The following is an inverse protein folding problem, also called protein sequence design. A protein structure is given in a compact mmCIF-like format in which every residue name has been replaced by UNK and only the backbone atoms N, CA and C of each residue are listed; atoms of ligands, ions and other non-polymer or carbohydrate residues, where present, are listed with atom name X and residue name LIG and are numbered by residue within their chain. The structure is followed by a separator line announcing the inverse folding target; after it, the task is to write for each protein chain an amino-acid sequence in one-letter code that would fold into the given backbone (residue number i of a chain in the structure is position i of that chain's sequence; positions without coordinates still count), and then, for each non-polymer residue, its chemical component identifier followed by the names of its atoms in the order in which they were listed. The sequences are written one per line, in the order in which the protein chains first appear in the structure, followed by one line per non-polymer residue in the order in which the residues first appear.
data_IF_659796783131
#
_entry.id   IF_659796783131
#
_cell.length_a   1.000
_cell.length_b   1.000
_cell.length_c   1.000
_cell.angle_alpha   90.00
_cell.angle_beta   90.00
_cell.angle_gamma   90.00
#
_symmetry.space_group_name_H-M   'P 1'
#
loop_
_entity.id
_entity.type
_entity.pdbx_description
1 polymer ?
#
# COMPACT_ATOMS: atom_id res chain seq x y z
N UNK A 1 1.66 24.82 -4.62
CA UNK A 1 1.43 22.96 -5.06
C UNK A 1 0.04 23.03 -4.30
N UNK A 2 -1.08 22.74 -5.20
CA UNK A 2 -2.55 22.40 -4.60
C UNK A 2 -2.35 21.44 -3.47
N UNK A 3 -2.22 21.78 -2.58
CA UNK A 3 -2.04 20.58 -1.64
C UNK A 3 -3.38 19.66 -1.37
N UNK A 4 -4.93 19.45 -1.98
CA UNK A 4 -5.29 19.42 -2.11
C UNK A 4 -5.70 17.73 -3.32
N UNK A 5 -4.57 17.06 -2.67
CA UNK A 5 -4.37 15.74 -3.45
C UNK A 5 -5.95 14.91 -3.34
N UNK A 6 -7.00 14.79 -3.93
CA UNK A 6 -8.05 13.86 -3.63
C UNK A 6 -7.14 12.26 -3.41
N UNK A 7 -7.97 11.71 -2.59
CA UNK A 7 -8.04 10.24 -1.71
C UNK A 7 -7.46 9.66 -2.94
N UNK A 8 -8.42 9.00 -3.93
CA UNK A 8 -8.12 8.55 -5.25
C UNK A 8 -7.36 8.79 -6.31
N UNK A 9 -6.99 10.44 -6.33
CA UNK A 9 -6.12 10.66 -7.52
C UNK A 9 -4.61 9.95 -7.32
N UNK A 10 -3.92 10.13 -9.00
CA UNK A 10 -2.80 9.50 -8.73
C UNK A 10 -1.63 10.71 -7.85
N UNK A 11 -0.85 10.47 -7.12
CA UNK A 11 -0.09 11.08 -6.13
C UNK A 11 1.18 10.59 -7.14
N UNK A 12 2.17 11.71 -7.50
CA UNK A 12 3.21 11.53 -9.00
C UNK A 12 4.65 12.02 -7.68
N UNK A 13 5.18 11.11 -7.77
CA UNK A 13 6.71 11.67 -7.31
C UNK A 13 7.88 11.52 -8.39
N UNK A 14 8.99 11.50 -7.91
CA UNK A 14 10.07 11.14 -9.34
C UNK A 14 10.36 9.70 -9.13
N UNK A 15 10.18 9.05 -8.40
CA UNK A 15 10.16 7.49 -8.57
C UNK A 15 9.16 6.85 -9.34
N UNK A 16 7.44 7.88 -9.20
CA UNK A 16 6.64 7.22 -10.30
C UNK A 16 5.72 7.75 -9.20
N UNK A 17 4.29 6.74 -9.78
CA UNK A 17 2.80 7.37 -9.20
C UNK A 17 2.22 6.11 -8.62
N UNK A 18 1.37 6.36 -7.24
CA UNK A 18 0.46 5.56 -6.42
C UNK A 18 -0.81 6.77 -6.61
N UNK A 19 -1.59 5.47 -5.82
CA UNK A 19 -3.22 6.21 -5.49
C UNK A 19 -4.05 4.98 -4.49
N UNK A 20 -4.49 5.30 -4.25
CA UNK A 20 -6.20 4.44 -3.16
C UNK A 20 -6.81 4.03 -4.19
N UNK A 21 -7.24 2.84 -4.37
CA UNK A 21 -8.50 2.41 -5.19
C UNK A 21 -10.12 1.72 -4.71
N UNK A 22 -9.54 2.31 -3.21
CA UNK A 22 -10.66 1.76 -2.63
C UNK A 22 -10.60 0.28 -2.12
N UNK A 23 -12.19 0.02 -1.41
CA UNK A 23 -12.51 -1.48 -1.30
C UNK A 23 -12.77 -2.21 -2.10
N UNK A 24 -12.58 -3.67 -2.64
CA UNK A 24 -12.94 -4.50 -3.22
C UNK A 24 -13.72 -5.70 -2.10
N UNK A 25 -14.66 -6.47 -2.99
CA UNK A 25 -14.76 -7.82 -2.43
C UNK A 25 -13.68 -8.58 -2.51
N UNK A 26 -12.95 -9.71 -2.42
CA UNK A 26 -12.32 -10.35 -2.82
C UNK A 26 -12.45 -11.86 -3.05
N UNK A 27 -12.21 -12.93 -3.25
CA UNK A 27 -12.42 -14.40 -3.36
C UNK A 27 -13.35 -14.77 -2.38
N UNK A 28 -13.02 -14.35 -1.21
CA UNK A 28 -12.96 -14.96 0.03
C UNK A 28 -14.29 -13.75 0.64
N UNK A 29 -14.77 -13.43 0.10
CA UNK A 29 -16.19 -12.39 0.68
C UNK A 29 -15.67 -10.94 1.32
N UNK A 30 -14.21 -11.14 1.74
CA UNK A 30 -13.80 -10.42 2.21
C UNK A 30 -13.67 -8.83 2.03
N UNK A 31 -13.24 -7.94 2.69
CA UNK A 31 -13.40 -6.26 2.06
C UNK A 31 -11.66 -6.14 2.24
N UNK A 32 -11.28 -5.88 1.17
CA UNK A 32 -9.75 -5.87 0.65
C UNK A 32 -9.20 -4.39 0.25
N UNK A 33 -9.06 -3.47 1.29
CA UNK A 33 -8.27 -1.90 0.84
C UNK A 33 -7.44 -2.25 -0.34
N UNK A 34 -7.46 -1.57 -1.52
CA UNK A 34 -6.01 -1.85 -2.58
C UNK A 34 -5.62 -0.59 -2.79
N UNK A 35 -4.63 -0.56 -3.72
CA UNK A 35 -4.00 0.70 -4.12
C UNK A 35 -3.13 0.14 -5.35
N UNK A 36 -2.94 1.27 -6.49
CA UNK A 36 -2.14 1.04 -7.24
C UNK A 36 -0.97 1.64 -7.56
N UNK A 37 -0.06 1.26 -7.86
CA UNK A 37 1.26 1.53 -8.34
C UNK A 37 1.64 1.36 -9.75
N UNK A 38 2.26 2.63 -10.53
CA UNK A 38 2.72 2.65 -11.89
C UNK A 38 4.13 2.58 -11.87
N UNK A 39 4.05 0.97 -12.59
CA UNK A 39 6.07 0.56 -12.90
C UNK A 39 5.79 0.85 -14.37
N UNK A 40 6.99 1.65 -14.79
CA UNK A 40 7.42 1.43 -16.00
C UNK A 40 6.17 1.44 -17.42
N UNK A 41 5.55 2.30 -16.86
CA UNK A 41 3.85 2.57 -17.27
C UNK A 41 3.13 1.25 -17.49
N UNK A 42 3.20 0.62 -16.41
CA UNK A 42 2.26 -0.67 -16.27
C UNK A 42 2.05 0.05 -14.22
N UNK A 43 0.28 -0.58 -15.04
CA UNK A 43 -0.43 -0.02 -13.61
C UNK A 43 -0.32 -1.56 -12.83
N UNK A 44 0.05 -1.59 -11.76
CA UNK A 44 -0.06 -3.26 -10.92
C UNK A 44 -0.69 -2.58 -9.76
N UNK A 45 -1.65 -3.40 -9.30
CA UNK A 45 -3.01 -3.32 -7.75
C UNK A 45 -1.79 -3.98 -6.92
N UNK A 46 -2.42 -3.93 -5.61
CA UNK A 46 -1.75 -4.72 -5.01
C UNK A 46 -3.28 -4.55 -3.10
N UNK A 47 -2.69 -5.03 -1.98
CA UNK A 47 -3.60 -5.10 -1.21
C UNK A 47 -3.01 -4.41 0.11
N UNK A 48 -3.81 -3.58 0.62
CA UNK A 48 -2.70 -2.81 1.85
C UNK A 48 -4.14 -2.89 2.56
N UNK A 49 -3.57 -3.03 4.58
CA UNK A 49 -4.40 -3.12 5.13
C UNK A 49 -4.00 -2.57 6.31
N UNK A 50 -4.43 -2.66 7.75
CA UNK A 50 -3.69 -1.89 9.35
C UNK A 50 -3.72 -3.76 9.66
N UNK A 51 -2.21 -3.08 10.82
CA UNK A 51 -2.14 -4.82 11.22
C UNK A 51 -1.95 -3.57 12.77
N UNK A 52 -2.92 -4.20 13.73
CA UNK A 52 -2.99 -3.49 15.29
C UNK A 52 -1.91 -4.22 15.94
N UNK A 53 -1.39 -3.29 17.19
CA UNK A 53 -0.51 -3.29 18.13
C UNK A 53 -1.45 -4.42 19.19
N UNK A 54 -0.76 -4.89 20.33
CA UNK A 54 -0.96 -5.42 20.98
C UNK A 54 -2.09 -4.96 21.89
N UNK A 55 -2.39 -3.89 22.24
CA UNK A 55 -3.56 -2.55 22.87
C UNK A 55 -4.40 -2.83 22.20
N UNK A 56 -4.62 -3.49 20.63
CA UNK A 56 -5.39 -3.70 19.96
C UNK A 56 -6.42 -2.47 19.27
N UNK A 57 -5.34 -1.55 19.55
CA UNK A 57 -6.21 -0.09 19.14
C UNK A 57 -5.52 0.91 18.28
N UNK A 58 -4.12 1.16 18.29
CA UNK A 58 -2.64 1.41 17.46
C UNK A 58 -2.71 0.91 16.59
N UNK A 59 -2.20 0.92 15.47
CA UNK A 59 -2.12 0.25 14.43
C UNK A 59 -0.80 0.73 13.32
N UNK A 60 -0.12 0.12 12.42
CA UNK A 60 0.45 0.35 11.81
C UNK A 60 -0.03 -0.02 10.45
N UNK A 61 0.42 0.33 8.86
CA UNK A 61 0.21 -0.12 7.77
C UNK A 61 1.18 -1.35 7.37
N UNK A 62 -0.28 -2.02 6.77
CA UNK A 62 0.44 -3.42 5.86
C UNK A 62 0.06 -3.32 4.68
N UNK A 63 1.42 -3.38 3.97
CA UNK A 63 1.28 -3.83 2.02
C UNK A 63 1.17 -5.32 2.34
N UNK A 64 0.12 -5.93 2.30
CA UNK A 64 -0.30 -7.69 2.42
C UNK A 64 0.10 -8.06 0.91
N UNK A 65 -0.08 -7.87 -0.10
CA UNK A 65 -0.13 -8.34 -1.69
C UNK A 65 0.35 -6.98 -2.88
N UNK A 66 1.18 -7.65 -3.84
CA UNK A 66 1.10 -6.40 -4.60
C UNK A 66 1.74 -7.62 -5.93
N UNK A 67 1.08 -6.80 -7.30
CA UNK A 67 1.35 -7.69 -8.74
C UNK A 67 0.05 -7.89 -9.52
N UNK A 68 -0.62 -7.36 -8.86
CA UNK A 68 -1.59 -8.07 -10.20
C UNK A 68 -2.06 -6.83 -10.96
N UNK A 69 -2.20 -6.98 -12.21
CA UNK A 69 -2.62 -7.02 -13.30
C UNK A 69 -3.92 -6.46 -13.38
N UNK A 70 -4.58 -6.76 -12.77
CA UNK A 70 -6.25 -6.32 -12.53
C UNK A 70 -6.44 -6.89 -11.17
N UNK A 71 -7.11 -5.07 -10.87
CA UNK A 71 -7.77 -4.72 -9.68
C UNK A 71 -8.73 -6.39 -8.60
N UNK A 72 -9.26 -6.67 -9.56
CA UNK A 72 -10.44 -7.19 -9.40
C UNK A 72 -9.83 -8.94 -8.59
N UNK A 73 -8.59 -9.34 -8.75
CA UNK A 73 -7.89 -9.88 -8.38
C UNK A 73 -7.29 -10.08 -7.72
N UNK A 74 -7.13 -8.97 -6.92
CA UNK A 74 -6.10 -8.89 -5.30
C UNK A 74 -6.89 -9.56 -4.60
N UNK A 75 -6.01 -10.34 -3.66
CA UNK A 75 -6.29 -11.40 -2.79
C UNK A 75 -6.72 -12.66 -3.26
N UNK A 76 -6.85 -13.05 -4.56
CA UNK A 76 -7.08 -14.73 -4.87
C UNK A 76 -5.54 -14.93 -4.61
N UNK A 77 -5.99 -16.64 -3.90
CA UNK A 77 -4.72 -17.00 -3.26
C UNK A 77 -3.91 -17.88 -5.11
N UNK A 78 -2.87 -18.06 -5.23
CA UNK A 78 -2.59 -18.10 -6.18
C UNK A 78 -1.86 -19.93 -5.79
N UNK A 79 -2.07 -20.84 -7.01
CA UNK A 79 -1.60 -21.92 -6.94
C UNK A 79 -0.42 -22.18 -6.65
N UNK A 80 -0.11 -23.43 -5.93
CA UNK A 80 1.27 -23.57 -5.76
C UNK A 80 2.21 -24.34 -7.01
N UNK A 81 3.27 -23.80 -7.83
CA UNK A 81 4.07 -23.56 -8.56
C UNK A 81 3.96 -23.03 -9.65
N UNK A 82 3.06 -22.10 -9.92
CA UNK A 82 2.83 -21.05 -10.48
C UNK A 82 4.15 -19.41 -10.40
N UNK A 83 5.35 -19.70 -11.28
CA UNK A 83 6.21 -18.62 -10.80
C UNK A 83 5.53 -17.25 -11.09
N UNK A 84 5.13 -16.64 -9.75
CA UNK A 84 4.78 -14.73 -9.46
C UNK A 84 3.68 -14.41 -10.05
N UNK A 85 3.08 -13.75 -9.23
CA UNK A 85 2.31 -12.48 -10.22
C UNK A 85 3.26 -11.27 -10.70
N UNK A 86 3.98 -11.71 -11.80
CA UNK A 86 5.00 -10.86 -12.21
C UNK A 86 5.13 -10.97 -13.53
N UNK A 87 4.04 -11.58 -14.43
CA UNK A 87 4.91 -11.16 -15.74
C UNK A 87 5.02 -9.89 -16.49
N UNK A 88 5.16 -9.19 -15.46
CA UNK A 88 5.70 -7.71 -15.53
C UNK A 88 6.81 -7.18 -14.68
N UNK A 89 6.93 -7.72 -13.44
CA UNK A 89 7.99 -7.67 -12.55
C UNK A 89 9.30 -8.36 -13.07
N UNK A 90 9.82 -8.15 -13.72
CA UNK A 90 11.57 -8.85 -14.60
C UNK A 90 12.32 -8.62 -13.64
N UNK A 91 12.57 -7.45 -13.30
CA UNK A 91 13.74 -6.63 -12.13
C UNK A 91 13.72 -6.73 -11.10
N UNK A 92 14.68 -7.15 -10.58
CA UNK A 92 15.17 -7.57 -9.07
C UNK A 92 15.17 -6.25 -8.21
N UNK A 93 15.04 -5.24 -8.47
CA UNK A 93 15.23 -3.43 -8.21
C UNK A 93 13.46 -3.24 -7.82
N UNK A 94 12.43 -3.62 -8.55
CA UNK A 94 11.14 -3.38 -8.99
C UNK A 94 10.40 -3.63 -7.25
N UNK A 95 10.77 -4.47 -6.34
CA UNK A 95 10.55 -4.52 -4.84
C UNK A 95 11.08 -3.43 -4.13
N UNK A 96 12.26 -2.34 -4.35
CA UNK A 96 12.60 -1.73 -3.58
C UNK A 96 12.08 -0.64 -3.66
N UNK A 97 12.21 -0.27 -5.67
CA UNK A 97 11.35 0.89 -5.95
C UNK A 97 10.12 1.34 -5.72
N UNK A 98 8.94 0.27 -5.55
CA UNK A 98 7.73 -0.17 -4.69
C UNK A 98 7.62 0.40 -3.37
N UNK A 99 8.74 -0.51 -2.78
CA UNK A 99 8.38 0.11 -1.36
C UNK A 99 8.87 1.11 -0.95
N UNK A 100 9.44 2.00 -1.49
CA UNK A 100 10.11 3.92 -1.31
C UNK A 100 8.25 4.57 -2.12
N UNK A 101 8.22 4.21 -3.38
CA UNK A 101 6.45 4.79 -3.57
C UNK A 101 5.98 4.51 -2.81
N UNK A 102 5.29 3.61 -2.05
CA UNK A 102 4.61 3.41 -1.28
C UNK A 102 4.98 3.81 0.66
N UNK A 103 6.47 4.12 0.94
CA UNK A 103 6.53 4.65 1.79
C UNK A 103 6.49 6.10 1.67
N UNK A 104 6.55 6.78 0.28
CA UNK A 104 6.14 8.39 0.01
C UNK A 104 4.91 8.84 -0.12
N UNK A 105 4.02 7.81 -0.55
CA UNK A 105 2.85 7.31 -0.98
C UNK A 105 2.00 7.54 0.69
N UNK A 106 2.46 6.53 1.18
CA UNK A 106 1.89 6.88 3.03
C UNK A 106 1.65 8.12 3.26
N UNK A 107 2.64 8.37 3.43
CA UNK A 107 3.12 9.29 3.75
C UNK A 107 2.88 10.68 3.29
N UNK A 108 2.24 11.03 2.23
CA UNK A 108 1.43 11.98 1.31
C UNK A 108 0.27 12.01 2.12
N UNK A 109 -0.44 10.37 2.02
CA UNK A 109 -1.98 10.52 1.92
C UNK A 109 -2.21 10.78 3.51
N UNK A 110 -1.08 10.34 4.72
CA UNK A 110 -1.24 11.59 6.09
C UNK A 110 -2.00 13.01 6.55
N UNK A 111 -1.93 13.40 4.76
CA UNK A 111 -2.21 14.61 4.75
C UNK A 111 -3.36 14.96 4.14
N UNK A 112 -3.62 14.11 3.44
CA UNK A 112 -4.96 14.54 2.88
C UNK A 112 -6.37 15.03 3.87
N UNK A 113 -7.20 15.66 3.25
CA UNK A 113 -8.11 16.10 3.62
C UNK A 113 -9.18 15.01 4.25
N UNK A 114 -9.67 14.09 3.51
CA UNK A 114 -10.42 13.04 3.40
C UNK A 114 -9.16 11.64 2.96
N UNK A 115 -8.95 11.44 4.62
CA UNK A 115 -7.92 9.89 4.04
C UNK A 115 -8.37 8.93 3.98
N UNK A 116 -7.90 7.85 3.22
CA UNK A 116 -8.56 6.88 2.90
C UNK A 116 -8.60 5.63 3.73
N UNK A 117 -9.71 5.01 4.20
CA UNK A 117 -10.36 4.07 5.00
C UNK A 117 -8.90 3.97 6.10
N UNK A 118 -8.03 2.85 5.30
CA UNK A 118 -6.49 2.66 5.91
C UNK A 118 -5.75 3.44 6.56
N UNK A 119 -5.96 5.00 6.26
CA UNK A 119 -5.29 5.83 7.39
C UNK A 119 -6.00 6.57 7.99
N UNK A 120 -7.35 6.49 8.45
CA UNK A 120 -8.27 6.86 9.57
C UNK A 120 -7.48 6.73 11.01
N UNK A 121 -7.40 7.75 11.68
CA UNK A 121 -7.39 7.94 12.97
C UNK A 121 -8.50 8.08 13.58
N UNK A 122 -8.76 7.51 14.93
CA UNK A 122 -9.61 8.04 16.29
C UNK A 122 -8.93 8.18 16.99
N UNK A 123 -9.79 8.91 18.39
CA UNK A 123 -9.63 9.05 19.76
C UNK A 123 -8.26 8.23 20.25
N UNK A 124 -8.62 6.76 20.10
CA UNK A 124 -7.79 5.73 21.13
C UNK A 124 -7.25 4.86 19.96
N UNK A 125 -7.61 4.98 18.29
CA UNK A 125 -6.79 4.48 17.15
C UNK A 125 -5.31 5.16 16.60
N UNK A 126 -4.67 5.07 16.65
CA UNK A 126 -3.91 5.70 16.22
C UNK A 126 -2.25 5.21 15.28
N UNK A 127 -2.31 5.73 14.32
CA UNK A 127 -0.87 5.43 13.21
C UNK A 127 0.55 5.26 14.27
N UNK A 128 1.01 4.46 14.30
CA UNK A 128 2.59 4.55 14.86
C UNK A 128 3.65 4.65 14.07
N UNK A 129 3.33 4.95 12.88
CA UNK A 129 4.43 5.24 11.82
C UNK A 129 5.16 4.02 11.42
N UNK A 130 4.22 3.11 10.81
CA UNK A 130 5.12 1.92 10.34
C UNK A 130 4.34 1.52 9.25
N UNK A 131 5.49 1.07 8.58
CA UNK A 131 5.13 0.09 6.70
C UNK A 131 5.56 -0.89 7.23
N UNK A 132 4.84 -1.61 6.72
CA UNK A 132 5.49 -3.61 7.08
C UNK A 132 4.95 -4.01 5.72
N UNK A 133 5.85 -4.53 5.08
CA UNK A 133 5.88 -5.37 3.72
C UNK A 133 5.72 -6.70 4.33
N UNK A 134 4.61 -7.25 4.31
CA UNK A 134 4.61 -8.75 4.69
C UNK A 134 5.12 -10.06 3.73
N UNK A 135 5.38 -11.42 4.48
CA UNK A 135 6.45 -12.15 3.87
C UNK A 135 5.21 -12.64 2.70
N UNK A 136 6.25 -12.65 1.34
CA UNK A 136 5.36 -12.92 0.73
C UNK A 136 4.61 -11.60 0.10
N UNK A 137 4.37 -10.88 0.31
CA UNK A 137 3.44 -9.25 -0.75
C UNK A 137 4.10 -9.20 -1.63
N UNK A 138 5.29 -9.63 -2.24
CA UNK A 138 5.36 -9.38 -3.63
C UNK A 138 6.43 -10.77 -4.38
N UNK A 139 6.59 -11.22 -5.51
CA UNK A 139 7.46 -12.30 -5.65
C UNK A 139 9.00 -11.88 -5.62
N UNK A 140 9.82 -13.12 -5.22
CA UNK A 140 10.64 -12.79 -4.89
C UNK A 140 11.16 -11.71 -3.36
N UNK A 141 10.33 -10.85 -3.14
CA UNK A 141 10.85 -9.97 -2.19
C UNK A 141 10.72 -10.36 -1.10
N UNK A 142 12.05 -10.01 -0.25
CA UNK A 142 11.78 -10.03 1.01
C UNK A 142 10.77 -9.12 2.16
N UNK A 143 10.18 -9.81 3.51
CA UNK A 143 9.54 -9.13 4.26
C UNK A 143 10.72 -8.09 4.90
N UNK A 144 9.83 -6.79 4.76
CA UNK A 144 10.87 -5.39 5.30
C UNK A 144 9.58 -4.35 6.10
N UNK A 145 10.36 -3.90 7.11
CA UNK A 145 9.80 -2.60 7.72
C UNK A 145 10.09 -1.35 7.64
N UNK A 146 9.64 -0.45 7.40
CA UNK A 146 10.10 0.71 7.01
C UNK A 146 9.21 2.02 7.80
N UNK A 147 10.24 3.11 8.45
CA UNK A 147 9.58 3.68 9.42
C UNK A 147 9.15 4.79 8.50
N UNK A 148 7.75 5.92 8.55
CA UNK A 148 6.85 6.93 8.19
C UNK A 148 7.33 7.70 9.30
N UNK A 149 7.87 9.19 8.93
CA UNK A 149 8.23 9.72 9.79
C UNK A 149 7.66 10.62 9.65
N UNK A 150 6.55 11.23 11.04
CA UNK A 150 5.40 12.11 10.52
C UNK A 150 5.71 13.26 11.46
N UNK A 151 6.45 14.24 10.70
CA UNK A 151 6.23 15.27 10.97
C UNK A 151 5.16 16.05 11.50
N UNK A 152 4.75 16.43 12.99
CA UNK A 152 3.94 17.56 13.55
C UNK A 152 3.96 18.75 12.63
N UNK A 153 2.72 18.74 11.85
CA UNK A 153 2.56 19.97 10.87
C UNK A 153 2.74 21.37 12.09
N UNK A 154 3.69 22.09 11.85
CA UNK A 154 3.76 22.78 12.71
C UNK A 154 3.00 24.30 13.20
N UNK A 155 2.31 23.86 14.25
CA UNK A 155 0.81 24.80 14.82
C UNK A 155 1.49 26.37 14.34
#
# INVERSE_FOLDING_TARGET
MDIYERTFDWVSATEGRARFVGSIRGWDERGHDTYAVDVDGKVMYGEIGRTFLPNQNDFNIQIVSFGYGVREHVGIPWPAGHDSHARGVADAETPQRVQSRLARWIRIGLYFEDRPRVLLEYPHARFQGKLIFAEGWAAGAPAREITIRVQPLSA
#
